data_IF_756871159957
#
_entry.id   IF_756871159957
#
_cell.length_a   1.000
_cell.length_b   1.000
_cell.length_c   1.000
_cell.angle_alpha   90.00
_cell.angle_beta   90.00
_cell.angle_gamma   90.00
#
_symmetry.space_group_name_H-M   'P 1'
#
loop_
_entity.id
_entity.type
_entity.pdbx_description
1 polymer ?
#
# COMPACT_ATOMS: atom_id res chain seq x y z
N UNK A 1 11.31 0.51 -20.63
CA UNK A 1 11.13 -1.39 -20.19
C UNK A 1 11.40 -2.13 -21.67
N UNK A 2 12.81 -2.80 -21.56
CA UNK A 2 13.07 -3.39 -22.33
C UNK A 2 12.02 -4.96 -22.61
N UNK A 3 12.30 -5.36 -23.50
CA UNK A 3 11.96 -7.02 -23.65
C UNK A 3 12.70 -7.99 -22.61
N UNK A 4 13.81 -7.56 -22.42
CA UNK A 4 14.77 -8.38 -21.42
C UNK A 4 14.24 -7.71 -20.16
N UNK A 5 14.02 -7.11 -19.69
CA UNK A 5 13.46 -6.82 -18.51
C UNK A 5 12.24 -6.65 -18.12
N UNK A 6 11.28 -7.02 -18.78
CA UNK A 6 9.88 -7.82 -18.62
C UNK A 6 9.65 -9.10 -18.52
N UNK A 7 11.21 -9.93 -19.37
CA UNK A 7 11.21 -11.09 -19.22
C UNK A 7 12.03 -11.92 -18.35
N UNK A 8 12.80 -10.74 -17.70
CA UNK A 8 13.36 -10.91 -15.88
C UNK A 8 12.63 -10.34 -15.10
N UNK A 9 11.55 -9.69 -14.89
CA UNK A 9 10.76 -9.60 -13.97
C UNK A 9 9.62 -10.55 -14.16
N UNK A 10 9.23 -10.96 -15.49
CA UNK A 10 8.24 -12.29 -15.57
C UNK A 10 8.90 -13.59 -14.77
N UNK A 11 10.41 -13.61 -14.96
CA UNK A 11 11.26 -15.45 -15.15
C UNK A 11 11.18 -15.00 -13.05
N UNK A 12 11.31 -14.14 -12.44
CA UNK A 12 11.02 -13.90 -11.18
C UNK A 12 9.53 -14.21 -10.07
N UNK A 13 8.64 -14.04 -11.05
CA UNK A 13 7.60 -14.51 -10.40
C UNK A 13 6.43 -15.13 -11.22
N UNK A 14 5.62 -15.53 -9.93
CA UNK A 14 4.83 -16.94 -10.54
C UNK A 14 3.27 -16.88 -9.81
N UNK A 15 2.16 -17.18 -10.16
CA UNK A 15 0.87 -17.53 -9.70
C UNK A 15 1.18 -18.11 -8.48
N UNK A 16 0.72 -17.35 -7.71
CA UNK A 16 0.30 -18.52 -6.09
C UNK A 16 -0.38 -19.78 -6.69
N UNK A 17 -0.26 -20.80 -6.23
CA UNK A 17 -0.75 -22.16 -6.54
C UNK A 17 -2.14 -22.04 -5.60
N UNK A 18 -3.08 -22.57 -5.90
CA UNK A 18 -4.59 -22.38 -4.94
C UNK A 18 -5.04 -23.85 -4.39
N UNK A 19 -5.52 -23.66 -2.98
CA UNK A 19 -5.51 -24.52 -2.17
C UNK A 19 -4.45 -24.67 -1.06
N UNK A 20 -3.77 -24.04 -0.90
CA UNK A 20 -2.69 -23.76 0.12
C UNK A 20 -3.20 -22.77 1.34
N UNK A 21 -2.81 -23.69 2.33
CA UNK A 21 -3.20 -22.77 3.74
C UNK A 21 -2.49 -21.66 3.62
N UNK A 22 -3.23 -20.52 4.42
CA UNK A 22 -3.22 -19.34 4.76
C UNK A 22 -1.72 -19.47 5.39
N UNK A 23 -0.90 -20.32 6.23
CA UNK A 23 0.47 -20.66 6.92
C UNK A 23 1.18 -20.82 5.55
N UNK A 24 0.68 -21.25 4.77
CA UNK A 24 2.22 -22.34 3.99
C UNK A 24 1.98 -21.14 2.70
N UNK A 25 1.21 -20.45 2.30
CA UNK A 25 1.13 -19.13 1.56
C UNK A 25 2.08 -17.94 2.07
N UNK A 26 1.87 -17.79 3.55
CA UNK A 26 2.23 -16.55 4.07
C UNK A 26 4.13 -17.15 4.25
N UNK A 27 4.52 -18.45 4.20
CA UNK A 27 5.63 -19.13 4.54
C UNK A 27 6.47 -18.89 3.38
N UNK A 28 6.24 -19.45 2.03
CA UNK A 28 6.11 -18.98 0.77
C UNK A 28 6.33 -17.66 0.37
N UNK A 29 5.91 -16.87 1.22
CA UNK A 29 5.51 -15.35 0.95
C UNK A 29 7.23 -14.41 1.61
N UNK A 30 6.99 -14.80 2.42
CA UNK A 30 7.91 -14.14 3.51
C UNK A 30 9.41 -14.78 3.39
N UNK A 31 9.61 -16.26 2.84
CA UNK A 31 11.09 -16.22 2.21
C UNK A 31 11.69 -15.53 0.86
N UNK A 32 9.96 -15.01 0.30
CA UNK A 32 10.72 -14.45 -1.30
C UNK A 32 11.11 -13.24 -0.78
N UNK A 33 10.51 -12.60 0.28
CA UNK A 33 10.22 -11.22 0.32
C UNK A 33 10.57 -10.09 2.11
N UNK A 34 10.67 -11.35 2.86
CA UNK A 34 10.98 -10.81 4.32
C UNK A 34 12.42 -10.55 4.48
N UNK A 35 13.65 -11.57 3.83
CA UNK A 35 14.88 -11.52 3.92
C UNK A 35 15.67 -10.76 2.33
N UNK A 36 14.74 -9.96 1.65
CA UNK A 36 15.40 -9.05 0.76
C UNK A 36 16.14 -8.31 2.23
N UNK A 37 17.31 -7.73 1.18
CA UNK A 37 18.94 -6.85 1.68
C UNK A 37 18.56 -5.72 0.87
N UNK A 38 18.62 -5.27 2.37
CA UNK A 38 18.08 -3.36 2.67
C UNK A 38 18.95 -2.18 2.13
N UNK A 39 20.06 -2.68 2.49
CA UNK A 39 21.49 -1.68 2.36
C UNK A 39 21.88 -1.56 3.81
N UNK A 40 23.34 -1.93 3.73
CA UNK A 40 23.80 -1.15 5.51
C UNK A 40 23.74 -0.27 6.12
N UNK A 41 22.80 0.63 5.64
CA UNK A 41 22.48 2.17 5.75
C UNK A 41 21.32 2.15 6.64
N UNK A 42 20.41 0.44 6.43
CA UNK A 42 19.30 0.45 6.97
C UNK A 42 19.18 -0.79 8.10
N UNK A 43 18.36 0.02 9.53
CA UNK A 43 18.33 -0.98 10.68
C UNK A 43 16.65 -0.68 10.72
N UNK A 44 16.53 -1.79 11.39
CA UNK A 44 15.09 -2.00 11.38
C UNK A 44 14.89 -2.07 13.24
N UNK A 45 14.28 -1.61 13.68
CA UNK A 45 14.05 -1.51 15.61
C UNK A 45 12.31 -1.95 15.69
N UNK A 46 12.54 -2.88 16.33
CA UNK A 46 10.96 -3.02 16.83
C UNK A 46 10.23 -2.28 17.69
N UNK A 47 9.17 -1.91 16.92
CA UNK A 47 8.47 -0.92 18.11
C UNK A 47 6.70 -1.57 18.27
N UNK A 48 5.71 -0.76 19.06
CA UNK A 48 4.76 -0.60 19.04
C UNK A 48 3.82 0.27 18.91
N UNK A 49 3.28 0.99 17.99
CA UNK A 49 2.27 1.57 17.48
C UNK A 49 0.74 1.36 17.83
N UNK A 50 0.06 2.08 18.42
CA UNK A 50 -1.73 1.90 18.45
C UNK A 50 -1.69 0.81 18.98
N UNK A 51 -0.60 0.20 20.35
CA UNK A 51 -0.89 -1.68 20.63
C UNK A 51 -0.64 -2.58 19.42
N UNK A 52 0.11 -2.00 18.30
CA UNK A 52 0.16 -2.86 17.77
C UNK A 52 1.76 -3.10 16.88
N UNK A 53 1.84 -4.57 16.32
CA UNK A 53 3.42 -4.46 16.24
C UNK A 53 4.02 -3.86 15.10
N UNK A 54 5.48 -3.14 15.15
CA UNK A 54 5.68 -2.32 14.29
C UNK A 54 7.30 -2.53 13.93
N UNK A 55 7.88 -2.08 13.24
CA UNK A 55 9.06 -1.92 12.88
C UNK A 55 9.34 -0.24 12.33
N UNK A 56 9.93 0.43 12.69
CA UNK A 56 10.45 1.93 12.91
C UNK A 56 11.63 1.02 11.58
N UNK A 57 11.85 1.85 10.64
CA UNK A 57 13.06 2.12 9.22
C UNK A 57 13.41 2.60 9.36
N UNK A 58 14.88 2.59 10.15
CA UNK A 58 15.87 3.84 10.51
C UNK A 58 16.69 4.17 9.20
N UNK A 59 16.92 4.62 8.16
CA UNK A 59 17.50 5.19 6.94
C UNK A 59 18.74 5.92 7.31
N UNK A 60 20.03 5.69 7.59
CA UNK A 60 20.62 7.17 7.30
C UNK A 60 20.36 8.07 6.43
N UNK A 61 20.48 9.26 7.27
CA UNK A 61 20.34 10.57 7.00
C UNK A 61 18.62 10.88 6.71
N UNK A 62 17.73 9.89 6.88
CA UNK A 62 16.71 10.48 6.37
C UNK A 62 15.98 10.74 8.49
N UNK A 63 15.99 12.00 8.85
CA UNK A 63 15.72 12.89 9.72
C UNK A 63 14.85 14.18 9.37
N UNK A 64 14.50 13.90 8.39
CA UNK A 64 13.62 15.25 7.68
C UNK A 64 11.91 15.09 9.03
N UNK A 65 10.97 16.74 8.93
CA UNK A 65 10.35 16.30 9.69
C UNK A 65 8.84 15.44 9.09
N UNK A 66 8.46 14.95 10.10
CA UNK A 66 7.22 13.83 9.72
C UNK A 66 7.90 12.37 9.58
N UNK A 67 6.86 11.53 9.02
CA UNK A 67 6.97 9.90 9.13
C UNK A 67 5.67 9.57 8.14
N UNK A 68 6.41 8.47 7.09
CA UNK A 68 5.44 7.88 6.78
C UNK A 68 5.19 6.49 7.39
N UNK A 69 3.78 6.46 7.78
CA UNK A 69 3.15 5.09 7.56
C UNK A 69 2.82 4.15 7.00
N UNK A 70 3.74 3.44 6.99
CA UNK A 70 3.62 2.39 5.70
C UNK A 70 2.83 0.83 5.81
N UNK A 71 2.00 0.35 5.11
CA UNK A 71 1.07 -0.61 5.42
C UNK A 71 1.22 -1.49 3.86
N UNK A 72 1.53 -2.68 4.83
CA UNK A 72 2.30 -3.40 3.41
C UNK A 72 1.02 -4.53 2.79
N UNK A 73 1.05 -4.32 1.37
CA UNK A 73 0.62 -5.74 0.48
C UNK A 73 0.38 -7.12 1.14
N UNK A 74 -0.16 -7.75 0.36
CA UNK A 74 -0.36 -9.33 0.63
C UNK A 74 -1.95 -9.83 0.80
N UNK A 75 -2.77 -8.87 0.15
CA UNK A 75 -4.64 -8.92 0.12
C UNK A 75 -4.41 -9.40 1.31
N UNK A 76 -4.67 -8.44 2.17
CA UNK A 76 -4.67 -8.80 3.88
C UNK A 76 -4.93 -10.49 4.40
N UNK A 77 -3.83 -11.10 4.53
CA UNK A 77 -3.78 -12.67 4.27
C UNK A 77 -2.47 -12.59 4.49
N UNK A 78 -1.19 -12.29 3.72
CA UNK A 78 -0.08 -11.98 4.25
C UNK A 78 0.84 -11.01 3.93
N UNK A 79 2.00 -10.95 4.34
CA UNK A 79 2.90 -9.82 4.25
C UNK A 79 3.16 -10.05 5.95
N UNK A 80 4.36 -9.11 6.13
CA UNK A 80 4.18 -8.59 7.48
C UNK A 80 5.36 -6.80 7.71
N UNK A 81 5.04 -6.16 8.58
CA UNK A 81 6.22 -5.09 8.83
C UNK A 81 7.38 -5.35 8.04
N UNK A 82 8.05 -6.43 8.02
CA UNK A 82 9.56 -6.43 7.73
C UNK A 82 9.21 -6.91 6.02
N UNK A 83 8.34 -7.37 5.37
CA UNK A 83 7.90 -6.97 4.03
C UNK A 83 7.53 -5.78 3.86
N UNK A 84 7.27 -5.16 4.29
CA UNK A 84 7.03 -3.85 3.98
C UNK A 84 7.93 -2.70 4.11
N UNK A 85 8.96 -3.14 4.99
CA UNK A 85 10.10 -2.37 5.02
C UNK A 85 11.04 -2.22 3.97
N UNK A 86 10.67 -3.19 2.77
CA UNK A 86 11.32 -3.96 1.61
C UNK A 86 10.95 -2.12 0.90
N UNK A 87 9.98 -1.50 0.80
CA UNK A 87 9.54 -0.34 -0.08
C UNK A 87 9.59 1.22 1.08
N UNK A 88 9.28 0.30 2.14
CA UNK A 88 9.03 1.75 3.15
C UNK A 88 11.14 2.69 3.30
N UNK A 89 11.89 1.42 2.99
CA UNK A 89 13.43 1.88 3.06
C UNK A 89 13.75 2.74 2.28
N UNK A 90 13.48 2.34 1.16
CA UNK A 90 13.75 3.19 -0.50
C UNK A 90 12.90 4.30 -0.28
N UNK A 91 12.28 4.61 -0.05
CA UNK A 91 10.95 5.82 0.17
C UNK A 91 11.56 6.61 1.08
N UNK A 92 12.04 5.90 2.55
CA UNK A 92 12.52 6.87 3.32
C UNK A 92 13.87 7.59 2.82
N UNK A 93 14.54 6.17 2.24
CA UNK A 93 16.31 7.20 1.38
C UNK A 93 15.80 8.18 0.34
N UNK A 94 14.85 7.88 -0.48
CA UNK A 94 14.79 9.18 -1.02
C UNK A 94 14.11 10.52 -1.24
N UNK A 95 13.47 10.14 0.24
CA UNK A 95 12.48 11.51 0.85
C UNK A 95 13.50 12.18 1.91
N UNK A 96 14.28 11.14 1.99
CA UNK A 96 14.93 12.12 4.05
C UNK A 96 13.67 11.78 4.85
N UNK A 97 12.31 11.26 4.78
CA UNK A 97 11.41 11.41 5.61
C UNK A 97 11.67 9.64 6.83
N UNK A 98 11.77 9.68 7.75
CA UNK A 98 11.51 8.73 8.68
C UNK A 98 10.33 7.29 8.63
N UNK A 99 10.73 6.76 8.17
CA UNK A 99 9.28 5.45 8.25
C UNK A 99 9.13 4.16 8.99
N UNK A 100 7.70 3.98 9.33
CA UNK A 100 7.07 2.97 10.74
C UNK A 100 6.59 2.24 9.83
N UNK A 101 7.10 0.72 9.77
CA UNK A 101 5.92 -0.09 8.71
C UNK A 101 5.54 -0.86 9.75
N UNK A 102 4.15 -1.39 10.01
CA UNK A 102 2.91 -1.63 11.00
C UNK A 102 2.78 -2.99 10.44
N UNK A 103 3.10 -4.10 11.35
CA UNK A 103 2.42 -5.28 11.67
C UNK A 103 0.96 -5.71 11.57
N UNK A 104 -0.07 -5.24 10.88
CA UNK A 104 -1.45 -5.38 11.38
C UNK A 104 -1.94 -6.58 10.57
N UNK A 105 -3.13 -7.23 11.60
CA UNK A 105 -3.81 -8.43 11.94
C UNK A 105 -4.30 -8.43 10.42
N UNK A 106 -3.94 -10.14 10.12
CA UNK A 106 -4.16 -10.27 9.14
C UNK A 106 -5.40 -11.37 9.20
N UNK A 107 -6.20 -11.74 7.87
CA UNK A 107 -6.80 -12.68 7.43
C UNK A 107 -6.28 -14.15 7.82
N UNK A 108 -6.82 -15.62 8.00
CA UNK A 108 -8.87 -15.61 8.42
C UNK A 108 -8.70 -15.20 9.73
N UNK A 109 -7.22 -15.21 10.60
CA UNK A 109 -7.46 -14.98 11.87
C UNK A 109 -8.55 -13.84 12.19
N UNK A 110 -8.04 -12.76 11.85
CA UNK A 110 -8.45 -11.42 11.82
C UNK A 110 -9.18 -10.95 11.30
N UNK A 111 -10.18 -11.45 10.16
CA UNK A 111 -11.14 -10.79 9.44
C UNK A 111 -11.81 -9.03 9.63
N UNK A 112 -11.76 -9.03 8.35
CA UNK A 112 -12.27 -7.70 8.34
C UNK A 112 -13.73 -7.20 9.76
N UNK A 113 -12.87 -6.45 10.21
CA UNK A 113 -12.49 -4.61 10.31
C UNK A 113 -11.38 -4.97 10.77
N UNK A 114 -10.35 -6.04 11.47
CA UNK A 114 -9.17 -6.08 12.13
C UNK A 114 -8.03 -5.32 11.69
N UNK A 115 -7.54 -5.03 10.40
CA UNK A 115 -6.73 -4.51 9.93
C UNK A 115 -6.45 -2.91 9.74
N UNK A 116 -8.33 -2.68 10.04
CA UNK A 116 -8.73 -0.97 9.63
C UNK A 116 -8.43 -0.65 10.87
N UNK A 117 -9.05 -1.51 12.19
CA UNK A 117 -8.64 -1.21 13.53
C UNK A 117 -7.19 -0.84 13.77
N UNK A 118 -6.27 -1.42 13.37
CA UNK A 118 -4.88 -1.75 13.93
C UNK A 118 -4.32 -0.30 12.93
N UNK A 119 -4.65 0.03 11.87
CA UNK A 119 -4.32 0.80 11.03
C UNK A 119 -4.59 2.57 11.57
N UNK A 120 -5.69 2.22 12.39
CA UNK A 120 -6.32 3.58 12.35
C UNK A 120 -5.82 3.62 13.94
N UNK A 121 -5.71 2.50 14.76
CA UNK A 121 -5.18 3.03 15.99
C UNK A 121 -3.39 3.61 16.09
N UNK A 122 -2.79 2.81 15.34
CA UNK A 122 -1.70 3.14 14.87
C UNK A 122 -1.29 4.58 14.23
N UNK A 123 -2.32 5.05 13.39
CA UNK A 123 -2.44 5.87 12.97
C UNK A 123 -2.36 7.42 13.33
N UNK A 124 -3.60 7.06 14.20
CA UNK A 124 -3.97 8.09 15.62
C UNK A 124 -2.90 8.30 16.73
N UNK A 125 -1.92 7.24 17.12
CA UNK A 125 -0.79 8.27 18.18
C UNK A 125 -0.38 8.68 17.74
N UNK A 126 -0.12 8.24 16.25
CA UNK A 126 1.18 9.46 15.36
C UNK A 126 0.89 10.71 15.41
N UNK A 127 -0.67 11.27 14.70
CA UNK A 127 -1.44 12.30 14.72
C UNK A 127 -1.42 12.75 15.96
N UNK A 128 -1.89 12.40 16.84
CA UNK A 128 -2.36 12.91 18.38
C UNK A 128 -0.88 13.02 19.13
N UNK A 129 0.30 12.97 18.68
CA UNK A 129 1.78 12.95 19.02
C UNK A 129 2.23 14.07 18.44
N UNK A 130 1.42 14.59 17.58
CA UNK A 130 2.12 15.64 16.61
C UNK A 130 2.84 15.51 15.49
N UNK A 131 2.54 14.23 15.09
CA UNK A 131 3.71 14.72 13.78
C UNK A 131 2.52 14.36 12.90
N UNK A 132 3.18 15.06 11.67
CA UNK A 132 2.66 15.00 10.26
C UNK A 132 3.03 13.54 9.78
N UNK A 133 2.14 12.87 9.32
CA UNK A 133 1.90 11.70 8.52
C UNK A 133 2.18 11.77 7.30
N UNK A 134 2.87 10.67 5.99
CA UNK A 134 2.35 10.28 4.85
C UNK A 134 1.78 8.58 5.30
N UNK A 135 0.84 8.16 4.33
CA UNK A 135 0.00 6.82 4.39
C UNK A 135 0.83 6.67 3.49
N UNK A 136 1.70 5.16 3.07
CA UNK A 136 1.99 4.71 1.68
C UNK A 136 1.83 3.70 1.83
N UNK A 137 0.80 2.49 0.90
CA UNK A 137 0.80 1.29 1.07
C UNK A 137 0.92 0.70 -0.04
N UNK A 138 1.04 -0.30 -0.33
CA UNK A 138 1.09 -1.36 -1.67
C UNK A 138 -0.02 -2.24 -1.60
N UNK A 139 -0.48 -2.43 -2.72
CA UNK A 139 -1.77 -3.77 -2.87
C UNK A 139 -3.02 -3.43 -1.65
N UNK A 140 -2.97 -4.51 -1.12
CA UNK A 140 -4.15 -3.86 0.09
C UNK A 140 -4.13 -3.02 1.17
N UNK A 141 -2.23 -3.37 1.44
CA UNK A 141 -1.90 -1.96 1.74
C UNK A 141 -2.48 -0.63 1.22
N UNK A 142 -2.27 -0.20 0.12
CA UNK A 142 -2.74 0.59 -0.28
C UNK A 142 -4.44 0.85 -0.03
N UNK A 143 -5.35 -0.08 -0.44
CA UNK A 143 -6.67 -0.23 0.51
C UNK A 143 -7.01 0.22 1.67
N UNK A 144 -5.99 -0.43 2.40
CA UNK A 144 -6.09 -0.22 3.64
C UNK A 144 -5.74 1.83 4.05
N UNK A 145 -5.00 2.11 3.59
CA UNK A 145 -4.65 3.42 4.08
C UNK A 145 -5.65 4.88 3.40
N UNK A 146 -6.19 4.31 2.57
CA UNK A 146 -7.35 4.97 1.82
C UNK A 146 -8.83 4.64 3.30
N UNK A 147 -9.30 3.14 3.56
CA UNK A 147 -9.65 2.97 4.33
C UNK A 147 -9.72 3.52 5.74
N UNK A 148 -8.32 3.74 5.76
CA UNK A 148 -7.84 4.56 7.28
C UNK A 148 -8.02 5.69 7.09
N UNK A 149 -8.15 6.57 6.60
CA UNK A 149 -8.34 8.22 6.15
C UNK A 149 -9.76 8.73 5.90
N UNK A 150 -10.77 7.41 5.71
CA UNK A 150 -11.88 7.79 6.16
C UNK A 150 -12.68 7.55 6.86
N UNK A 151 -11.93 6.34 7.72
CA UNK A 151 -12.26 5.80 9.11
C UNK A 151 -11.63 6.84 10.16
N UNK A 152 -10.36 7.70 9.77
CA UNK A 152 -9.85 8.86 10.43
C UNK A 152 -10.65 10.03 10.65
N UNK A 153 -11.40 10.46 9.84
CA UNK A 153 -12.11 11.31 8.88
C UNK A 153 -13.35 11.35 9.97
N UNK A 154 -14.45 10.46 9.56
CA UNK A 154 -15.34 10.03 10.45
C UNK A 154 -14.89 9.56 11.56
N UNK A 155 -14.09 9.77 12.34
CA UNK A 155 -13.66 9.99 13.72
C UNK A 155 -13.00 11.47 14.37
N UNK A 156 -12.70 12.63 13.18
CA UNK A 156 -12.75 13.46 13.37
C UNK A 156 -11.10 14.14 13.85
N UNK A 157 -10.23 13.35 13.41
CA UNK A 157 -9.06 13.23 13.67
C UNK A 157 -7.99 13.55 12.10
N UNK A 158 -7.62 14.51 12.78
CA UNK A 158 -6.45 15.20 12.05
C UNK A 158 -6.17 14.03 10.37
N UNK A 159 -6.40 14.66 9.16
CA UNK A 159 -5.80 14.09 8.03
C UNK A 159 -4.60 13.98 7.68
N UNK A 160 -3.87 12.43 7.19
CA UNK A 160 -2.29 12.75 6.80
C UNK A 160 -2.36 14.25 5.50
N UNK A 161 -0.66 13.96 5.45
CA UNK A 161 -0.65 15.04 4.62
C UNK A 161 -0.68 14.78 2.61
N UNK A 162 -1.01 13.55 2.54
CA UNK A 162 -1.45 13.08 2.03
C UNK A 162 -1.49 11.65 1.82
N UNK A 163 -1.77 10.77 0.54
CA UNK A 163 -1.22 9.31 0.40
C UNK A 163 -0.60 9.03 -0.60
N UNK A 164 0.15 7.82 -1.09
CA UNK A 164 1.10 7.46 -2.35
C UNK A 164 0.50 5.80 -1.81
N UNK A 165 0.12 5.40 -3.06
CA UNK A 165 -1.13 3.76 -3.62
C UNK A 165 -0.64 3.00 -4.11
N UNK A 166 0.12 2.42 -4.48
CA UNK A 166 0.99 1.03 -5.05
C UNK A 166 0.10 0.18 -5.49
N UNK A 167 -0.44 -0.18 -6.22
CA UNK A 167 -1.27 -0.84 -7.21
C UNK A 167 -2.28 -1.41 -6.32
N UNK A 168 -2.87 -0.16 -5.67
CA UNK A 168 -4.08 -0.23 -4.88
C UNK A 168 -5.26 -1.81 -5.11
N UNK A 169 -5.75 -2.18 -3.62
CA UNK A 169 -6.74 -2.98 -4.38
C UNK A 169 -7.57 -2.30 -3.24
N UNK A 170 -8.84 -1.87 -3.97
CA UNK A 170 -9.80 -1.01 -3.42
C UNK A 170 -11.48 -1.76 -3.71
N UNK A 171 -11.55 -2.75 -4.52
CA UNK A 171 -12.63 -3.15 -4.55
C UNK A 171 -12.28 -5.25 -4.72
N UNK A 172 -12.61 -5.36 -3.17
CA UNK A 172 -12.56 -6.76 -2.65
C UNK A 172 -13.82 -7.71 -3.38
N UNK A 173 -15.02 -7.13 -4.00
CA UNK A 173 -15.88 -7.21 -4.63
C UNK A 173 -15.92 -7.74 -5.55
N UNK A 174 -14.38 -7.62 -6.73
CA UNK A 174 -13.87 -7.97 -7.39
C UNK A 174 -14.76 -7.70 -9.13
N UNK A 175 -15.48 -6.30 -9.06
CA UNK A 175 -16.04 -5.86 -9.99
C UNK A 175 -15.43 -5.37 -10.72
N UNK A 176 -13.83 -4.85 -11.06
CA UNK A 176 -13.18 -3.96 -11.91
C UNK A 176 -13.18 -4.53 -13.29
N UNK A 177 -13.57 -4.30 -14.23
CA UNK A 177 -13.30 -5.04 -15.59
C UNK A 177 -12.16 -5.89 -16.10
N UNK A 178 -10.90 -4.49 -14.94
CA UNK A 178 -9.13 -5.60 -15.42
C UNK A 178 -9.13 -6.90 -14.44
N UNK A 179 -10.44 -7.37 -13.66
CA UNK A 179 -10.17 -9.14 -12.75
C UNK A 179 -10.30 -9.67 -14.36
N UNK A 180 -11.04 -9.88 -15.26
CA UNK A 180 -11.55 -10.15 -16.41
C UNK A 180 -10.29 -10.04 -17.51
N UNK A 181 -10.24 -9.04 -17.52
CA UNK A 181 -9.34 -8.76 -19.18
C UNK A 181 -7.82 -8.92 -18.66
N UNK A 182 -7.17 -8.76 -17.60
CA UNK A 182 -5.82 -9.15 -16.91
C UNK A 182 -5.70 -10.23 -16.67
N UNK A 183 -6.58 -11.10 -15.82
CA UNK A 183 -6.48 -12.58 -15.92
C UNK A 183 -5.46 -13.92 -15.76
N UNK A 184 -4.77 -13.59 -17.75
CA UNK A 184 -4.73 -14.18 -18.37
C UNK A 184 -2.68 -12.98 -18.17
N UNK A 185 -2.93 -11.84 -18.21
CA UNK A 185 -1.59 -11.47 -18.37
C UNK A 185 -0.77 -10.92 -17.22
N UNK A 186 -1.71 -11.27 -16.20
CA UNK A 186 -1.00 -11.26 -14.35
C UNK A 186 -0.21 -11.92 -13.96
N UNK A 187 1.27 -11.90 -14.16
CA UNK A 187 2.09 -13.14 -13.60
C UNK A 187 2.19 -13.34 -12.15
N UNK A 188 1.62 -12.84 -11.43
CA UNK A 188 1.69 -12.76 -9.87
C UNK A 188 -0.06 -13.19 -9.10
N UNK A 189 -0.72 -12.54 -10.03
CA UNK A 189 -2.15 -12.70 -9.32
C UNK A 189 -3.03 -13.62 -10.63
N UNK A 190 -4.45 -14.53 -10.65
CA UNK A 190 -5.52 -14.67 -10.77
C UNK A 190 -6.90 -14.37 -10.33
N UNK A 191 -7.61 -13.83 -10.74
CA UNK A 191 -8.82 -13.53 -10.27
C UNK A 191 -9.44 -14.75 -9.45
N UNK A 192 -9.11 -15.80 -9.54
CA UNK A 192 -9.11 -17.29 -8.77
C UNK A 192 -8.44 -17.17 -6.96
N UNK A 193 -7.36 -16.12 -7.13
CA UNK A 193 -6.77 -15.96 -5.73
C UNK A 193 -6.88 -15.07 -5.30
N UNK A 194 -7.18 -14.14 -5.98
CA UNK A 194 -8.14 -12.87 -5.38
C UNK A 194 -9.57 -12.90 -4.49
N UNK A 195 -10.02 -14.37 -5.13
CA UNK A 195 -11.79 -14.31 -4.72
C UNK A 195 -10.98 -15.62 -3.49
N UNK A 196 -10.58 -15.68 -3.36
CA UNK A 196 -10.00 -16.50 -2.18
C UNK A 196 -9.55 -15.49 -1.19
N UNK A 197 -8.68 -14.68 -1.78
CA UNK A 197 -8.47 -13.65 -0.70
C UNK A 197 -9.63 -12.95 0.07
N UNK A 198 -10.28 -12.48 -0.78
CA UNK A 198 -11.49 -11.61 -0.56
C UNK A 198 -12.40 -12.52 0.66
N UNK A 199 -12.71 -14.02 0.34
CA UNK A 199 -13.35 -14.70 1.24
C UNK A 199 -12.37 -14.89 2.26
N UNK A 200 -11.15 -15.01 2.57
CA UNK A 200 -10.74 -14.93 3.74
C UNK A 200 -10.47 -13.50 5.10
N UNK A 201 -10.65 -12.64 4.11
CA UNK A 201 -10.52 -11.51 4.29
C UNK A 201 -11.56 -10.90 4.93
N UNK A 202 -13.24 -11.37 4.21
CA UNK A 202 -14.59 -10.35 4.73
C UNK A 202 -15.09 -11.21 5.44
N UNK A 203 -14.63 -12.64 6.04
CA UNK A 203 -14.98 -13.78 6.94
C UNK A 203 -16.85 -13.43 6.73
N UNK A 204 -17.44 -13.08 5.78
CA UNK A 204 -18.95 -13.14 5.67
C UNK A 204 -19.77 -12.04 5.45
N UNK A 205 -18.63 -10.51 5.66
CA UNK A 205 -19.38 -9.10 5.63
C UNK A 205 -19.52 -8.98 3.86
N UNK A 206 -20.32 -7.76 3.79
CA UNK A 206 -20.32 -7.41 2.53
C UNK A 206 -19.52 -7.15 1.92
N UNK A 207 -18.49 -7.65 0.83
CA UNK A 207 -17.54 -6.85 0.03
C UNK A 207 -18.31 -5.48 -0.62
N UNK A 208 -18.80 -4.75 -0.55
CA UNK A 208 -19.10 -3.29 -1.28
C UNK A 208 -19.11 -2.44 -0.05
N UNK A 209 -18.98 -2.67 1.18
CA UNK A 209 -18.52 -2.45 2.39
C UNK A 209 -17.84 -1.28 2.23
N UNK A 210 -17.72 -0.13 2.53
CA UNK A 210 -17.30 1.32 1.94
C UNK A 210 -16.03 1.59 2.79
N UNK A 211 -15.38 0.60 4.06
CA UNK A 211 -14.34 0.64 4.02
C UNK A 211 -13.45 -1.12 4.19
N UNK A 212 -14.29 -1.57 3.48
CA UNK A 212 -13.60 -2.94 2.77
C UNK A 212 -13.30 -2.69 1.48
N UNK A 213 -14.05 -2.05 0.58
CA UNK A 213 -13.89 -1.71 -0.53
C UNK A 213 -13.92 0.03 -0.66
N UNK A 214 -12.59 0.78 -0.94
CA UNK A 214 -12.74 1.61 -0.60
C UNK A 214 -13.25 2.87 -1.64
N UNK A 215 -13.24 2.34 -2.85
CA UNK A 215 -13.54 2.85 -4.31
C UNK A 215 -15.29 3.28 -4.16
N UNK A 216 -15.87 2.26 -3.55
CA UNK A 216 -17.27 2.57 -2.94
C UNK A 216 -17.72 4.28 -2.13
N UNK A 217 -16.45 4.38 -1.28
CA UNK A 217 -16.89 5.20 -0.04
C UNK A 217 -16.98 6.48 -0.78
N UNK A 218 -17.52 7.73 0.14
CA UNK A 218 -17.50 9.18 -0.13
C UNK A 218 -16.07 9.68 0.27
N UNK A 219 -15.14 9.66 -1.25
CA UNK A 219 -13.68 10.40 -0.82
C UNK A 219 -13.63 11.55 -0.40
N UNK A 220 -14.37 12.61 -0.29
CA UNK A 220 -14.57 14.02 -0.23
C UNK A 220 -13.92 14.43 1.11
N UNK A 221 -13.24 15.35 0.78
CA UNK A 221 -12.06 15.74 1.74
C UNK A 221 -10.96 15.19 1.71
N UNK A 222 -10.87 13.99 1.11
CA UNK A 222 -9.41 13.37 1.46
C UNK A 222 -8.20 14.28 1.68
N UNK A 223 -6.97 13.88 1.68
CA UNK A 223 -6.16 14.82 1.59
C UNK A 223 -5.13 14.13 -0.05
N UNK A 224 -4.45 14.58 -0.74
CA UNK A 224 -3.96 14.83 -2.06
C UNK A 224 -3.67 12.98 -2.25
N UNK A 225 -3.72 12.14 -2.82
CA UNK A 225 -2.77 10.66 -3.50
C UNK A 225 -2.72 11.10 -4.69
N UNK A 226 -1.52 10.13 -4.31
CA UNK A 226 -0.62 9.86 -5.57
C UNK A 226 -0.85 7.95 -5.95
N UNK A 227 -1.53 7.70 -6.93
CA UNK A 227 -2.02 6.23 -7.35
C UNK A 227 -0.73 5.95 -8.76
N UNK A 228 -0.09 4.69 -8.53
CA UNK A 228 0.71 4.28 -9.48
C UNK A 228 0.31 2.80 -9.62
N UNK A 229 0.63 2.24 -10.92
CA UNK A 229 -0.17 1.12 -11.09
C UNK A 229 0.16 0.47 -12.60
N UNK A 230 0.85 -0.71 -12.62
CA UNK A 230 1.26 -1.22 -14.00
C UNK A 230 -0.03 -1.22 -14.82
N UNK A 231 0.49 -1.31 -16.14
CA UNK A 231 -0.80 -2.14 -17.13
C UNK A 231 -0.65 -3.31 -17.56
N UNK A 232 0.01 -4.88 -16.72
CA UNK A 232 0.01 -5.37 -16.78
C UNK A 232 -0.29 -6.73 -15.76
N UNK A 233 -1.03 -5.65 -14.91
CA UNK A 233 -1.84 -6.27 -13.03
C UNK A 233 -3.09 -6.42 -13.36
N UNK A 234 -3.82 -6.89 -12.36
CA UNK A 234 -5.36 -7.43 -12.56
C UNK A 234 -6.01 -6.28 -12.15
N UNK A 235 -5.15 -5.43 -11.03
CA UNK A 235 -5.86 -4.20 -10.14
C UNK A 235 -5.76 -2.93 -10.92
N UNK A 236 -5.40 -2.83 -12.06
CA UNK A 236 -5.28 -1.76 -13.13
C UNK A 236 -6.74 -0.97 -13.20
N UNK A 237 -7.94 -1.22 -12.84
CA UNK A 237 -9.04 -0.82 -13.26
C UNK A 237 -9.20 -0.17 -11.99
N UNK A 238 -8.58 -1.40 -10.64
CA UNK A 238 -9.35 -0.75 -8.92
C UNK A 238 -8.74 1.03 -8.97
N UNK A 239 -6.89 1.12 -9.47
CA UNK A 239 -6.74 2.48 -9.48
C UNK A 239 -7.70 3.33 -10.42
N UNK A 240 -7.35 2.80 -11.67
CA UNK A 240 -8.03 3.98 -12.70
C UNK A 240 -9.46 4.50 -12.12
N UNK A 241 -10.34 3.47 -11.47
CA UNK A 241 -11.84 3.78 -10.97
C UNK A 241 -11.60 4.81 -10.00
N UNK A 242 -10.55 4.56 -8.71
CA UNK A 242 -10.17 5.44 -7.87
C UNK A 242 -10.26 6.71 -8.12
N UNK A 243 -8.97 6.96 -8.81
CA UNK A 243 -8.69 8.06 -9.33
C UNK A 243 -9.96 9.32 -10.05
N UNK A 244 -10.83 8.61 -11.17
CA UNK A 244 -11.73 8.90 -11.12
C UNK A 244 -13.05 9.57 -10.53
N UNK A 245 -12.98 8.87 -9.53
CA UNK A 245 -14.01 9.09 -8.64
C UNK A 245 -13.41 10.41 -7.40
N UNK A 246 -11.49 10.19 -7.61
CA UNK A 246 -11.49 11.28 -6.19
C UNK A 246 -11.62 12.44 -7.21
N UNK A 247 -11.25 12.41 -8.31
CA UNK A 247 -11.20 13.62 -9.21
C UNK A 247 -12.54 14.31 -9.20
N UNK A 248 -14.02 13.26 -9.42
CA UNK A 248 -15.38 13.77 -9.55
C UNK A 248 -15.64 14.54 -8.21
N UNK A 249 -14.57 13.90 -6.99
CA UNK A 249 -15.06 14.97 -5.72
C UNK A 249 -13.89 15.65 -5.24
N UNK A 250 -13.54 16.45 -6.16
CA UNK A 250 -12.80 17.07 -6.08
C UNK A 250 -11.35 17.11 -4.91
N UNK A 251 -10.72 15.76 -4.88
CA UNK A 251 -9.57 15.46 -4.30
C UNK A 251 -8.61 15.52 -5.38
N UNK A 252 -7.33 16.33 -4.79
CA UNK A 252 -6.57 16.26 -5.77
C UNK A 252 -5.61 15.19 -5.62
N UNK A 253 -5.64 14.46 -6.54
CA UNK A 253 -4.89 13.22 -7.06
C UNK A 253 -4.23 12.76 -8.46
N UNK A 254 -3.14 12.52 -8.33
CA UNK A 254 -2.12 12.19 -9.45
C UNK A 254 -2.39 10.41 -9.69
N UNK A 255 -1.88 10.44 -11.32
CA UNK A 255 -2.09 8.86 -11.51
C UNK A 255 -0.98 8.51 -12.09
N UNK A 256 0.34 8.07 -11.77
CA UNK A 256 1.75 7.43 -13.03
C UNK A 256 0.74 5.76 -13.78
N UNK A 257 0.59 5.55 -15.10
CA UNK A 257 0.05 4.18 -15.35
C UNK A 257 1.66 3.99 -16.20
N UNK A 258 1.92 2.71 -15.35
CA UNK A 258 3.13 1.97 -16.09
C UNK A 258 3.12 1.12 -16.82
N UNK A 259 3.49 1.39 -18.53
CA UNK A 259 3.20 0.43 -19.47
C UNK A 259 4.18 -1.07 -19.47
N UNK A 260 3.22 -1.97 -19.49
CA UNK A 260 3.33 -3.17 -19.45
C UNK A 260 4.12 -3.93 -17.81
N UNK A 261 4.19 -2.72 -16.77
CA UNK A 261 5.03 -3.01 -15.69
C UNK A 261 4.31 -4.07 -14.77
N UNK A 262 4.47 -4.73 -13.99
CA UNK A 262 3.71 -6.02 -13.33
C UNK A 262 2.99 -5.01 -11.90
N UNK A 263 2.13 -6.12 -11.21
CA UNK A 263 1.67 -5.96 -9.76
C UNK A 263 2.70 -5.41 -8.93
N UNK A 264 3.06 -3.94 -8.28
CA UNK A 264 3.85 -3.16 -7.35
C UNK A 264 5.13 -3.77 -7.89
N UNK A 265 5.62 -3.18 -9.24
CA UNK A 265 6.21 -3.02 -9.78
C UNK A 265 7.85 -2.40 -9.38
N UNK A 266 7.39 -1.20 -8.25
CA UNK A 266 8.28 -0.52 -7.40
C UNK A 266 9.41 -1.61 -6.43
N UNK A 267 9.12 -2.80 -6.47
CA UNK A 267 9.93 -3.99 -5.88
C UNK A 267 11.01 -3.85 -6.68
N UNK A 268 10.92 -3.95 -8.00
CA UNK A 268 12.21 -3.90 -9.23
C UNK A 268 12.82 -2.57 -9.44
N UNK A 269 12.98 -1.95 -8.22
CA UNK A 269 13.42 -0.77 -8.40
C UNK A 269 15.26 -1.22 -8.25
N UNK A 270 16.30 -0.53 -9.13
CA UNK A 270 17.52 -1.17 -9.37
C UNK A 270 17.67 -2.12 -10.94
N UNK A 271 16.49 -2.51 -10.72
CA UNK A 271 16.24 -3.45 -11.78
C UNK A 271 15.48 -3.13 -12.96
N UNK A 272 14.46 -2.05 -13.03
CA UNK A 272 13.98 -1.29 -13.89
C UNK A 272 14.09 -0.18 -13.80
N UNK A 273 14.13 0.98 -14.72
CA UNK A 273 14.06 2.46 -14.28
C UNK A 273 12.94 2.98 -14.26
N UNK A 274 11.95 2.25 -15.00
CA UNK A 274 10.57 2.57 -14.36
C UNK A 274 10.35 2.59 -12.78
N UNK A 275 10.68 1.25 -12.30
CA UNK A 275 10.18 1.15 -10.74
C UNK A 275 11.08 2.58 -9.71
N UNK A 276 12.48 2.82 -10.45
CA UNK A 276 13.80 4.08 -9.69
C UNK A 276 12.41 5.24 -10.11
N UNK A 277 11.88 5.58 -11.13
CA UNK A 277 11.31 6.63 -11.35
C UNK A 277 10.14 6.92 -10.91
N UNK A 278 8.98 5.53 -10.47
CA UNK A 278 7.76 5.55 -9.64
C UNK A 278 8.31 6.05 -8.13
N UNK A 279 9.46 5.66 -7.78
CA UNK A 279 9.96 5.65 -6.24
C UNK A 279 10.54 7.42 -6.37
N UNK A 280 11.16 7.65 -7.26
CA UNK A 280 11.58 9.27 -6.65
C UNK A 280 10.49 10.38 -6.96
N UNK A 281 9.32 9.60 -8.06
CA UNK A 281 8.37 10.32 -7.72
C UNK A 281 7.31 10.19 -6.05
N UNK A 282 7.07 9.04 -5.99
CA UNK A 282 6.61 8.89 -4.82
C UNK A 282 7.58 9.44 -3.54
N UNK A 283 8.12 9.60 -3.61
CA UNK A 283 9.52 10.50 -2.62
C UNK A 283 9.36 11.98 -2.51
N UNK A 284 8.96 12.99 -4.04
CA UNK A 284 9.08 13.68 -4.12
C UNK A 284 8.02 14.59 -3.59
N UNK A 285 6.84 13.46 -4.28
CA UNK A 285 5.27 13.73 -3.76
C UNK A 285 5.20 14.30 -2.13
N UNK A 286 5.95 12.94 -1.24
CA UNK A 286 5.93 12.78 -0.11
C UNK A 286 6.63 14.11 0.46
N UNK A 287 8.18 14.86 0.11
CA UNK A 287 8.56 15.94 0.18
C UNK A 287 7.51 17.16 0.81
N UNK A 288 7.29 16.88 -0.68
CA UNK A 288 6.49 18.46 -0.82
C UNK A 288 5.16 18.45 -0.08
N UNK A 289 4.33 17.87 0.16
CA UNK A 289 3.33 17.23 1.22
C UNK A 289 3.59 17.43 2.48
N UNK A 290 4.83 17.22 2.73
CA UNK A 290 5.15 17.52 4.31
C UNK A 290 5.94 18.82 4.57
N UNK A 291 6.11 19.56 3.39
CA UNK A 291 6.66 20.98 3.23
C UNK A 291 5.49 22.07 3.25
N UNK A 292 4.22 21.75 2.66
CA UNK A 292 3.03 22.47 2.65
C UNK A 292 2.56 23.05 4.17
N UNK A 293 2.80 24.33 4.44
CA UNK A 293 2.05 24.69 5.76
C UNK A 293 0.47 24.97 5.55
N UNK A 294 0.11 24.70 4.23
CA UNK A 294 -1.66 24.47 4.75
C UNK A 294 -2.24 23.54 5.60
N UNK A 295 -1.53 22.45 5.31
CA UNK A 295 -2.10 21.35 6.43
C UNK A 295 -2.21 21.49 7.68
N UNK A 296 -1.36 22.63 8.20
CA UNK A 296 -1.33 22.60 10.08
C UNK A 296 -1.94 24.02 10.37
N UNK A 297 -2.98 24.61 10.87
CA UNK A 297 -3.67 25.58 11.07
C UNK A 297 -4.77 25.32 11.16
N UNK A 298 -5.27 24.91 12.04
CA UNK A 298 -6.57 25.22 12.69
C UNK A 298 -6.41 26.47 13.17
N UNK A 299 -6.67 27.92 13.23
CA UNK A 299 -6.78 28.94 14.41
C UNK A 299 -7.98 28.87 14.92
#
# INVERSE_FOLDING_TARGET
MSAEEREAARGMIEKAELGRTPEQQRAGFDERFANLPLGDDVKLVERTLGGVPALDVHVDGANADGVILYLHGGSYVLGSARTGANLAAPLSRRSGVPAVSLDYRLAPEHAFPAAIHDALAAYRELVESGQKVVIIGDSAGGGLGLATMIAARAEGLPLPAGAVLLSPWTDVSLKSPSMRTRDEDDPLFSRANMAEAAEFYMGGADPTNELASPVFADLKGLPPLLVQVGTAEILLDDSLRLVARAAEQDVDVSLDVVAGAPHVFQYFAGAMSEADEALDHAATFVKNRLRDKSVGGVA
#
